data_IF_276340989190
#
_entry.id   IF_276340989190
#
_cell.length_a   1.000
_cell.length_b   1.000
_cell.length_c   1.000
_cell.angle_alpha   90.00
_cell.angle_beta   90.00
_cell.angle_gamma   90.00
#
_symmetry.space_group_name_H-M   'P 1'
#
loop_
_entity.id
_entity.type
_entity.pdbx_description
1 polymer ?
#
# COMPACT_ATOMS: atom_id res chain seq x y z
N UNK A 1 11.76 -21.81 11.87
CA UNK A 1 12.13 -20.67 11.87
C UNK A 1 13.06 -20.46 10.50
N UNK A 2 14.24 -20.84 10.22
CA UNK A 2 15.25 -20.75 9.09
C UNK A 2 14.63 -20.73 7.17
N UNK A 3 13.49 -21.78 7.27
CA UNK A 3 12.50 -22.22 6.39
C UNK A 3 11.32 -20.91 5.64
N UNK A 4 11.32 -20.17 7.11
CA UNK A 4 10.40 -19.36 6.35
C UNK A 4 11.00 -17.72 6.28
N UNK A 5 11.95 -17.54 6.98
CA UNK A 5 12.59 -16.00 7.02
C UNK A 5 13.64 -16.06 5.78
N UNK A 6 13.98 -17.46 5.69
CA UNK A 6 14.92 -17.06 4.19
C UNK A 6 13.86 -16.48 2.80
N UNK A 7 12.98 -17.46 2.90
CA UNK A 7 12.09 -16.87 1.31
C UNK A 7 11.80 -15.34 1.78
N UNK A 8 10.90 -15.00 2.99
CA UNK A 8 10.26 -13.55 3.48
C UNK A 8 11.39 -12.32 2.84
N UNK A 9 13.01 -12.94 3.79
CA UNK A 9 14.24 -11.87 3.06
C UNK A 9 14.37 -11.56 1.94
N UNK A 10 14.40 -13.02 1.13
CA UNK A 10 14.32 -12.44 -0.09
C UNK A 10 13.59 -11.73 -1.08
N UNK A 11 12.57 -12.02 -0.64
CA UNK A 11 11.27 -11.38 -1.51
C UNK A 11 11.55 -9.46 -0.86
N UNK A 12 11.68 -9.28 0.62
CA UNK A 12 12.19 -7.86 0.78
C UNK A 12 13.31 -7.40 -0.20
N UNK A 13 13.97 -8.08 -0.33
CA UNK A 13 15.59 -7.69 -1.03
C UNK A 13 14.71 -7.34 -2.88
N UNK A 14 13.85 -8.25 -2.88
CA UNK A 14 13.43 -8.11 -4.40
C UNK A 14 12.57 -6.54 -4.72
N UNK A 15 11.98 -6.51 -3.45
CA UNK A 15 10.96 -5.59 -3.38
C UNK A 15 11.73 -4.07 -2.97
N UNK A 16 12.70 -4.54 -2.29
CA UNK A 16 13.57 -2.98 -2.42
C UNK A 16 14.74 -2.69 -3.96
N UNK A 17 14.41 -3.73 -4.50
CA UNK A 17 15.53 -3.92 -5.74
C UNK A 17 14.61 -3.50 -6.51
N UNK A 18 13.21 -3.51 -6.57
CA UNK A 18 11.82 -3.38 -7.92
C UNK A 18 11.85 -1.71 -7.15
N UNK A 19 11.85 -1.31 -6.27
CA UNK A 19 11.33 -0.23 -5.61
C UNK A 19 13.01 0.75 -6.22
N UNK A 20 14.00 0.77 -6.24
CA UNK A 20 14.96 1.19 -6.76
C UNK A 20 15.22 1.42 -7.84
N UNK A 21 14.75 0.23 -8.95
CA UNK A 21 14.29 0.21 -10.35
C UNK A 21 13.18 1.64 -10.68
N UNK A 22 12.66 1.63 -10.47
CA UNK A 22 11.42 2.30 -10.53
C UNK A 22 11.52 3.93 -10.22
N UNK A 23 12.69 4.38 -9.30
CA UNK A 23 12.90 5.44 -8.90
C UNK A 23 14.23 5.74 -10.33
N UNK A 24 14.91 5.11 -10.74
CA UNK A 24 15.56 5.01 -11.70
C UNK A 24 15.58 5.37 -12.88
N UNK A 25 14.27 4.42 -13.23
CA UNK A 25 14.24 4.78 -14.59
C UNK A 25 12.85 6.32 -14.35
N UNK A 26 12.11 6.31 -13.69
CA UNK A 26 11.44 7.43 -13.31
C UNK A 26 12.09 8.60 -13.51
N UNK A 27 13.37 8.59 -12.43
CA UNK A 27 14.59 9.71 -12.79
C UNK A 27 15.08 10.20 -14.11
N UNK A 28 15.11 8.61 -14.66
CA UNK A 28 16.07 8.88 -16.31
C UNK A 28 14.48 9.38 -17.42
N UNK A 29 13.62 8.90 -17.23
CA UNK A 29 12.47 9.10 -18.28
C UNK A 29 11.90 10.63 -18.20
N UNK A 30 11.28 10.79 -16.79
CA UNK A 30 10.52 11.73 -16.52
C UNK A 30 11.39 12.78 -15.86
N UNK A 31 12.32 12.79 -15.47
CA UNK A 31 13.33 13.49 -14.66
C UNK A 31 12.90 13.92 -13.31
N UNK A 32 13.73 14.62 -12.62
CA UNK A 32 13.67 14.91 -11.35
C UNK A 32 12.09 15.47 -10.87
N UNK A 33 11.52 16.38 -11.49
CA UNK A 33 10.01 16.81 -11.04
C UNK A 33 8.99 15.49 -10.70
N UNK A 34 9.31 14.42 -11.81
CA UNK A 34 8.14 13.56 -11.59
C UNK A 34 8.88 11.94 -10.56
N UNK A 35 10.02 12.81 -10.31
CA UNK A 35 10.69 11.50 -9.09
C UNK A 35 10.24 12.13 -7.82
N UNK A 36 10.44 13.43 -8.01
CA UNK A 36 9.40 13.63 -6.33
C UNK A 36 8.12 13.71 -6.73
N UNK A 37 7.28 13.61 -7.35
CA UNK A 37 6.08 13.41 -7.46
C UNK A 37 5.90 11.56 -7.18
N UNK A 38 6.23 11.36 -7.20
CA UNK A 38 6.26 9.65 -7.13
C UNK A 38 6.76 9.82 -5.15
N UNK A 39 7.67 10.80 -5.02
CA UNK A 39 7.95 10.55 -3.56
C UNK A 39 7.15 10.83 -2.75
N UNK A 40 6.47 12.13 -3.00
CA UNK A 40 5.45 12.49 -2.42
C UNK A 40 4.09 11.69 -2.20
N UNK A 41 3.97 10.98 -3.28
CA UNK A 41 2.78 10.80 -3.71
C UNK A 41 2.68 9.13 -3.09
N UNK A 42 3.72 8.41 -2.71
CA UNK A 42 4.38 7.33 -2.07
C UNK A 42 3.86 7.68 -0.71
N UNK A 43 4.60 8.97 -0.07
CA UNK A 43 4.38 9.48 1.66
C UNK A 43 2.93 9.43 1.93
N UNK A 44 2.02 9.62 0.81
CA UNK A 44 0.67 9.97 1.03
C UNK A 44 -0.15 8.34 0.70
N UNK A 45 0.45 7.59 0.16
CA UNK A 45 0.09 6.15 -0.62
C UNK A 45 0.36 5.21 1.05
N UNK A 46 1.36 5.56 1.79
CA UNK A 46 2.46 4.96 3.15
C UNK A 46 1.35 4.90 4.27
N UNK A 47 0.82 6.20 3.91
CA UNK A 47 -0.72 6.34 5.19
C UNK A 47 -1.63 5.17 5.06
N UNK A 48 -2.17 4.86 4.17
CA UNK A 48 -3.06 4.00 3.37
C UNK A 48 -2.93 2.72 3.99
N UNK A 49 -1.38 2.38 3.34
CA UNK A 49 -0.85 1.52 3.30
C UNK A 49 -1.22 0.34 4.99
N UNK A 50 -0.47 1.34 5.72
CA UNK A 50 0.04 1.40 7.08
C UNK A 50 -1.67 1.41 7.67
N UNK A 51 -2.66 1.93 7.53
CA UNK A 51 -3.68 1.70 8.06
C UNK A 51 -4.15 0.26 8.19
N UNK A 52 -4.37 -0.62 6.36
CA UNK A 52 -4.94 -1.72 5.93
C UNK A 52 -4.28 -2.65 6.86
N UNK A 53 -2.68 -2.14 6.78
CA UNK A 53 -1.97 -3.50 7.37
C UNK A 53 -2.00 -3.82 8.83
N UNK A 54 -2.73 -2.44 9.50
CA UNK A 54 -2.76 -2.72 10.89
C UNK A 54 -3.97 -3.28 11.41
N UNK A 55 -5.20 -3.25 10.08
CA UNK A 55 -6.49 -3.47 9.94
C UNK A 55 -6.07 -5.35 9.89
N UNK A 56 -5.43 -5.79 9.46
CA UNK A 56 -5.70 -6.78 8.59
C UNK A 56 -3.69 -7.73 9.52
N UNK A 57 -3.60 -6.92 10.88
CA UNK A 57 -2.89 -7.51 11.49
C UNK A 57 -3.38 -8.46 12.53
N UNK A 58 -4.57 -7.46 12.65
CA UNK A 58 -5.55 -8.19 13.84
C UNK A 58 -6.47 -9.34 13.15
N UNK A 59 -6.24 -9.40 12.08
CA UNK A 59 -7.08 -10.47 11.38
C UNK A 59 -6.39 -12.01 11.00
N UNK A 60 -4.91 -11.86 10.89
CA UNK A 60 -4.24 -12.92 11.24
C UNK A 60 -3.97 -13.14 12.65
N UNK A 61 -3.91 -12.64 13.62
CA UNK A 61 -4.09 -13.38 15.13
C UNK A 61 -5.51 -13.87 15.11
N UNK A 62 -6.74 -13.86 14.49
CA UNK A 62 -7.64 -14.46 15.08
C UNK A 62 -7.30 -15.64 13.64
N UNK A 63 -6.86 -15.93 12.88
CA UNK A 63 -5.97 -16.39 11.89
C UNK A 63 -5.07 -17.91 12.48
N UNK A 64 -4.20 -17.32 13.12
CA UNK A 64 -3.63 -18.13 13.94
C UNK A 64 -4.03 -18.83 15.10
N UNK A 65 -4.80 -18.16 15.77
CA UNK A 65 -5.34 -18.49 16.51
C UNK A 65 -6.68 -20.10 16.24
N UNK A 66 -7.19 -19.92 15.31
CA UNK A 66 -7.93 -20.92 14.37
C UNK A 66 -7.60 -21.77 13.87
N UNK A 67 -6.36 -21.66 13.44
CA UNK A 67 -4.89 -22.87 12.84
C UNK A 67 -4.93 -23.71 14.19
N UNK A 68 -4.07 -22.87 15.48
CA UNK A 68 -4.00 -23.13 16.80
C UNK A 68 -4.86 -23.93 17.17
N UNK A 69 -6.12 -23.90 17.14
CA UNK A 69 -7.00 -24.94 17.63
C UNK A 69 -7.34 -25.96 17.13
N UNK A 70 -6.96 -25.86 15.68
CA UNK A 70 -7.54 -27.36 14.80
C UNK A 70 -8.90 -27.30 14.46
N UNK A 71 -9.44 -25.76 13.79
CA UNK A 71 -10.79 -25.44 13.28
C UNK A 71 -11.01 -24.85 12.37
N UNK A 72 -10.27 -25.58 11.02
CA UNK A 72 -9.86 -24.91 9.20
C UNK A 72 -11.26 -24.39 8.92
N UNK A 73 -12.72 -24.79 9.20
CA UNK A 73 -13.65 -24.04 8.95
C UNK A 73 -13.70 -22.37 9.32
N UNK A 74 -13.11 -22.15 10.69
CA UNK A 74 -13.29 -21.09 11.19
C UNK A 74 -11.95 -20.11 10.06
N UNK A 75 -10.97 -20.38 10.37
CA UNK A 75 -9.57 -20.14 9.70
C UNK A 75 -10.07 -19.51 8.43
N UNK A 76 -11.17 -20.40 7.40
CA UNK A 76 -11.70 -20.40 6.13
C UNK A 76 -12.39 -19.11 6.43
N UNK A 77 -13.62 -18.88 6.97
CA UNK A 77 -14.68 -18.09 7.16
C UNK A 77 -13.95 -16.86 7.64
N UNK A 78 -12.78 -16.61 8.66
CA UNK A 78 -12.02 -15.71 9.23
C UNK A 78 -11.59 -14.85 7.65
N UNK A 79 -10.71 -16.03 6.84
CA UNK A 79 -10.10 -15.34 5.86
C UNK A 79 -11.07 -14.72 4.95
N UNK A 80 -12.28 -15.56 4.23
CA UNK A 80 -13.09 -14.79 3.30
C UNK A 80 -13.87 -13.37 4.08
N UNK A 81 -14.01 -13.54 5.38
CA UNK A 81 -14.66 -12.15 5.68
C UNK A 81 -13.54 -11.15 5.55
N UNK A 82 -11.93 -11.34 6.03
CA UNK A 82 -11.47 -10.64 6.12
C UNK A 82 -11.06 -9.83 4.46
N UNK A 83 -10.85 -10.73 3.33
CA UNK A 83 -10.96 -10.32 1.90
C UNK A 83 -12.36 -9.21 1.50
N UNK A 84 -13.03 -9.48 1.80
CA UNK A 84 -14.35 -9.44 1.69
C UNK A 84 -14.45 -7.49 2.03
N UNK A 85 -14.19 -8.15 3.78
CA UNK A 85 -14.04 -6.54 4.23
C UNK A 85 -13.15 -5.51 3.40
N UNK A 86 -12.52 -6.02 3.26
CA UNK A 86 -10.89 -5.12 2.93
C UNK A 86 -11.10 -4.33 1.38
N UNK A 87 -11.83 -5.57 0.60
CA UNK A 87 -12.22 -5.29 -0.92
C UNK A 87 -13.39 -4.01 -0.51
N UNK A 88 -14.31 -4.36 0.12
CA UNK A 88 -15.20 -3.14 0.58
C UNK A 88 -14.58 -1.85 0.96
N UNK A 89 -13.75 -1.68 1.63
CA UNK A 89 -13.00 -0.63 2.69
C UNK A 89 -12.39 -0.16 1.41
N UNK A 90 -11.50 -0.47 0.42
CA UNK A 90 -11.00 -0.03 -0.53
C UNK A 90 -11.93 0.41 -1.66
N UNK A 91 -12.63 -0.48 -1.86
CA UNK A 91 -13.80 -0.04 -3.28
C UNK A 91 -14.30 1.02 -2.54
N UNK A 92 -15.24 1.43 -1.62
CA UNK A 92 -15.86 1.89 -1.78
C UNK A 92 -16.10 3.00 -0.42
N UNK A 93 -14.59 2.82 0.28
CA UNK A 93 -14.45 4.12 1.28
C UNK A 93 -12.63 4.51 1.41
N UNK A 94 -12.07 3.85 0.84
CA UNK A 94 -10.49 4.69 0.46
C UNK A 94 -10.08 5.13 -0.76
N UNK A 95 -11.17 4.26 -2.03
CA UNK A 95 -10.27 4.52 -3.49
C UNK A 95 -11.52 5.99 -3.51
N UNK A 96 -12.58 6.39 -3.08
CA UNK A 96 -13.37 7.43 -3.31
C UNK A 96 -13.10 8.61 -2.47
N UNK A 97 -12.79 8.16 -1.20
CA UNK A 97 -12.11 9.75 -0.26
C UNK A 97 -11.03 9.51 -0.84
N UNK A 98 -10.11 9.10 -1.25
CA UNK A 98 -8.47 9.14 -1.77
C UNK A 98 -8.60 10.19 -2.58
N UNK A 99 -9.53 9.44 -3.91
CA UNK A 99 -9.68 10.66 -5.02
C UNK A 99 -10.35 12.03 -5.02
N UNK A 100 -11.19 12.18 -3.99
CA UNK A 100 -11.57 13.47 -3.76
C UNK A 100 -10.55 14.02 -2.56
N UNK A 101 -9.69 13.62 -1.62
CA UNK A 101 -9.27 14.27 -1.06
C UNK A 101 -7.61 14.36 -1.24
N UNK A 102 -7.00 13.97 -2.64
CA UNK A 102 -5.73 13.69 -3.25
C UNK A 102 -5.41 15.43 -3.64
N UNK A 103 -6.18 16.38 -4.32
CA UNK A 103 -5.87 18.10 -3.77
C UNK A 103 -5.56 18.73 -2.63
N UNK A 104 -6.27 18.21 -1.49
CA UNK A 104 -6.22 18.33 -0.44
C UNK A 104 -4.94 17.94 0.51
N UNK A 105 -4.29 16.97 0.34
CA UNK A 105 -3.42 15.74 0.51
C UNK A 105 -2.08 16.84 -0.09
N UNK A 106 -2.23 16.87 -1.22
CA UNK A 106 -1.05 17.46 -2.30
C UNK A 106 -0.62 19.21 -1.79
N UNK A 107 -1.73 19.84 -1.38
CA UNK A 107 -1.45 20.86 -0.82
C UNK A 107 -0.93 20.95 0.80
N UNK A 108 -1.76 19.92 1.29
CA UNK A 108 -1.20 20.36 2.79
C UNK A 108 0.32 19.71 3.03
N UNK A 109 0.77 19.08 2.01
CA UNK A 109 2.61 18.48 1.86
C UNK A 109 3.11 19.47 1.26
N UNK A 110 2.84 20.67 0.83
CA UNK A 110 3.17 21.84 0.30
C UNK A 110 4.34 21.47 -1.14
N UNK A 111 3.66 20.53 -2.01
CA UNK A 111 4.25 20.24 -3.39
C UNK A 111 4.36 21.35 -4.04
N UNK A 112 5.26 21.32 -4.71
CA UNK A 112 5.64 22.80 -5.40
C UNK A 112 4.47 22.56 -6.60
N UNK A 113 4.24 23.76 -7.27
CA UNK A 113 2.74 22.96 -8.77
C UNK A 113 3.32 22.58 -9.80
N UNK A 114 4.68 22.47 -10.55
CA UNK A 114 5.02 21.46 -10.97
C UNK A 114 5.05 19.76 -10.89
N UNK A 115 5.26 19.79 -9.23
CA UNK A 115 5.25 18.53 -8.58
C UNK A 115 3.57 17.96 -8.50
N UNK A 116 2.75 18.81 -8.12
CA UNK A 116 0.95 18.35 -7.92
C UNK A 116 0.73 18.30 -9.43
N UNK A 117 1.14 18.60 -10.31
CA UNK A 117 0.61 18.41 -11.56
C UNK A 117 0.68 16.80 -12.19
N UNK A 118 2.15 16.65 -11.68
CA UNK A 118 2.33 14.84 -12.06
C UNK A 118 1.89 14.28 -10.69
N UNK A 119 1.84 14.42 -9.47
CA UNK A 119 1.45 13.84 -8.97
C UNK A 119 -0.31 13.14 -8.64
N UNK A 120 -0.88 14.47 -9.02
CA UNK A 120 -2.33 14.45 -8.63
C UNK A 120 -2.95 13.05 -9.70
N UNK A 121 -2.69 13.20 -11.00
CA UNK A 121 -2.83 11.75 -11.77
C UNK A 121 -2.45 10.55 -11.35
N UNK A 122 -1.50 10.52 -10.98
CA UNK A 122 -0.59 9.48 -10.32
C UNK A 122 -1.65 8.88 -9.30
N UNK A 123 -2.14 9.56 -8.47
CA UNK A 123 -2.22 9.21 -6.71
C UNK A 123 -3.77 9.04 -7.14
N UNK A 124 -5.16 9.74 -7.97
CA UNK A 124 -6.01 8.99 -8.63
C UNK A 124 -6.24 7.73 -9.43
N UNK A 125 -4.72 7.44 -9.85
CA UNK A 125 -4.98 6.33 -10.66
C UNK A 125 -4.44 4.74 -10.20
N UNK A 126 -3.57 5.47 -8.81
CA UNK A 126 -3.23 4.09 -8.00
C UNK A 126 -4.48 3.75 -7.20
#
# INVERSE_FOLDING_TARGET
>A
MWRLAWPTMLQNIIGGLQGLVDHVMVGHYVGYVGNAAIGVSWQIFLVIVVFISSLFTGMGVLVARFTGADEPEKVNRTVHQAFLTAVMLVVFVLAPIGYVATPILLDLVNATPAVQAEALPYLRIM
#
